data_IF_171722948756
#
_entry.id   IF_171722948756
#
_cell.length_a   1.000
_cell.length_b   1.000
_cell.length_c   1.000
_cell.angle_alpha   90.00
_cell.angle_beta   90.00
_cell.angle_gamma   90.00
#
_symmetry.space_group_name_H-M   'P 1'
#
loop_
_entity.id
_entity.type
_entity.pdbx_description
1 polymer ?
#
# COMPACT_ATOMS: atom_id res chain seq x y z
N UNK A 1 25.38 -48.77 61.01
CA UNK A 1 25.19 -49.24 59.71
C UNK A 1 23.91 -49.18 59.29
N UNK A 2 24.35 -48.03 58.84
CA UNK A 2 22.51 -46.83 58.42
C UNK A 2 22.90 -46.51 56.81
N UNK A 3 21.59 -47.34 56.18
CA UNK A 3 22.07 -47.06 54.56
C UNK A 3 20.93 -45.44 54.48
N UNK A 4 21.74 -44.74 53.55
CA UNK A 4 21.36 -43.55 53.18
C UNK A 4 20.90 -43.52 52.14
N UNK A 5 19.08 -43.80 51.46
CA UNK A 5 19.02 -43.43 50.22
C UNK A 5 19.07 -41.92 49.67
N UNK A 6 19.32 -42.02 48.55
CA UNK A 6 19.18 -40.75 47.88
C UNK A 6 17.80 -40.21 47.01
N UNK A 7 17.76 -39.12 48.29
CA UNK A 7 15.97 -37.99 47.80
C UNK A 7 16.83 -37.31 46.32
N UNK A 8 15.49 -37.68 45.63
CA UNK A 8 15.75 -37.18 43.85
C UNK A 8 14.85 -36.17 44.18
N UNK A 9 15.95 -34.97 44.43
CA UNK A 9 15.31 -33.67 43.98
C UNK A 9 14.74 -32.89 43.21
N UNK A 10 13.79 -32.51 43.16
CA UNK A 10 12.30 -31.66 42.01
C UNK A 10 13.51 -30.83 41.55
N UNK A 11 14.37 -30.27 41.30
CA UNK A 11 15.38 -29.53 40.82
C UNK A 11 16.16 -30.10 39.66
N UNK A 12 16.22 -31.49 40.07
CA UNK A 12 17.24 -32.22 38.77
C UNK A 12 16.50 -32.55 37.54
N UNK A 13 14.83 -32.80 37.97
CA UNK A 13 14.12 -32.81 36.98
C UNK A 13 13.77 -31.81 36.17
N UNK A 14 13.87 -30.63 36.77
CA UNK A 14 13.37 -29.22 35.84
C UNK A 14 14.40 -29.08 34.99
N UNK A 15 16.06 -29.51 35.27
CA UNK A 15 16.95 -29.11 34.37
C UNK A 15 17.14 -30.06 33.16
N UNK A 16 16.52 -31.38 33.26
CA UNK A 16 16.47 -32.60 32.24
C UNK A 16 15.40 -32.20 30.85
N UNK A 17 14.70 -30.80 31.29
CA UNK A 17 14.11 -30.33 29.96
C UNK A 17 14.25 -28.95 28.99
N UNK A 18 15.77 -29.04 29.57
CA UNK A 18 16.29 -27.90 28.45
C UNK A 18 17.34 -28.38 27.57
N UNK A 19 16.94 -29.72 26.91
CA UNK A 19 17.67 -30.35 25.37
C UNK A 19 16.50 -30.57 24.07
N UNK A 20 16.47 -29.53 23.84
CA UNK A 20 16.09 -29.96 22.14
C UNK A 20 15.45 -28.71 21.38
N UNK A 21 15.59 -27.14 21.15
CA UNK A 21 14.69 -26.76 20.32
C UNK A 21 14.54 -27.45 19.10
N UNK A 22 12.70 -27.79 18.94
CA UNK A 22 12.12 -28.60 17.88
C UNK A 22 12.53 -26.72 17.04
N UNK A 23 13.52 -26.63 16.30
CA UNK A 23 13.34 -25.82 15.06
C UNK A 23 11.83 -26.58 14.00
N UNK A 24 10.78 -26.12 14.23
CA UNK A 24 9.83 -26.10 13.62
C UNK A 24 9.74 -25.12 12.45
N UNK A 25 10.71 -25.64 11.49
CA UNK A 25 10.76 -24.44 10.51
C UNK A 25 9.18 -25.01 9.85
N UNK A 26 8.25 -24.49 10.69
CA UNK A 26 7.20 -24.23 9.17
C UNK A 26 7.12 -22.89 8.30
N UNK A 27 7.61 -23.27 7.28
CA UNK A 27 7.75 -22.22 6.93
C UNK A 27 6.63 -21.74 6.42
N UNK A 28 5.39 -20.88 7.41
CA UNK A 28 3.83 -20.87 7.19
C UNK A 28 4.33 -19.72 5.57
N UNK A 29 3.81 -20.29 4.72
CA UNK A 29 3.80 -19.69 3.14
C UNK A 29 2.70 -18.50 3.70
N UNK A 30 3.18 -17.17 2.95
CA UNK A 30 2.55 -16.10 3.14
C UNK A 30 1.23 -16.11 2.72
N UNK A 31 0.32 -15.55 3.83
CA UNK A 31 -1.63 -16.04 2.70
C UNK A 31 -1.46 -15.33 1.33
N UNK A 32 -0.60 -14.68 1.07
CA UNK A 32 -0.03 -14.10 -0.72
C UNK A 32 0.35 -14.94 -1.81
N UNK A 33 1.05 -15.95 -0.94
CA UNK A 33 2.05 -16.43 -1.97
C UNK A 33 1.49 -17.11 -3.26
N UNK A 34 0.35 -17.33 -3.83
CA UNK A 34 0.11 -17.60 -5.04
C UNK A 34 -0.33 -16.78 -5.60
N UNK A 35 -1.33 -15.62 -4.81
CA UNK A 35 -1.68 -13.88 -5.76
C UNK A 35 -0.28 -13.35 -6.45
N UNK A 36 0.61 -13.65 -5.37
CA UNK A 36 1.82 -12.63 -5.92
C UNK A 36 3.05 -13.27 -6.65
N UNK A 37 2.75 -14.53 -7.35
CA UNK A 37 3.16 -15.36 -7.90
C UNK A 37 2.52 -15.08 -9.25
N UNK A 38 1.21 -15.36 -9.16
CA UNK A 38 0.49 -14.79 -10.79
C UNK A 38 0.88 -13.36 -11.24
N UNK A 39 0.86 -12.45 -9.92
CA UNK A 39 1.00 -11.18 -10.57
C UNK A 39 2.62 -10.87 -11.44
N UNK A 40 3.44 -11.49 -10.51
CA UNK A 40 4.81 -11.72 -10.86
C UNK A 40 4.89 -12.07 -12.44
N UNK A 41 4.52 -13.12 -12.75
CA UNK A 41 4.08 -13.60 -13.92
C UNK A 41 3.55 -12.81 -15.20
N UNK A 42 2.04 -12.30 -14.38
CA UNK A 42 1.66 -11.67 -15.06
C UNK A 42 2.00 -10.16 -15.67
N UNK A 43 3.05 -9.96 -14.92
CA UNK A 43 3.94 -8.36 -14.96
C UNK A 43 5.42 -8.59 -15.87
N UNK A 44 5.66 -9.78 -15.72
CA UNK A 44 7.47 -10.10 -15.73
C UNK A 44 7.98 -9.60 -14.61
N UNK A 45 7.75 -9.63 -13.68
CA UNK A 45 8.24 -8.64 -12.28
C UNK A 45 9.30 -9.95 -11.77
N UNK A 46 10.10 -9.30 -11.49
CA UNK A 46 11.13 -10.36 -10.43
C UNK A 46 10.43 -10.74 -9.27
N UNK A 47 10.04 -12.04 -8.94
CA UNK A 47 9.73 -12.59 -7.51
C UNK A 47 10.38 -11.63 -6.02
N UNK A 48 9.57 -11.23 -5.32
CA UNK A 48 9.93 -10.83 -3.93
C UNK A 48 8.91 -11.25 -3.19
N UNK A 49 9.51 -11.59 -1.70
CA UNK A 49 8.49 -12.31 -0.89
C UNK A 49 8.47 -11.11 0.20
N UNK A 50 7.25 -10.44 0.52
CA UNK A 50 7.27 -9.06 1.58
C UNK A 50 7.83 -9.75 2.47
N UNK A 51 8.27 -8.76 3.40
CA UNK A 51 8.75 -8.76 4.59
C UNK A 51 8.97 -7.85 5.37
N UNK A 52 8.09 -7.47 6.38
CA UNK A 52 7.39 -6.42 7.39
C UNK A 52 9.02 -5.61 8.03
N UNK A 53 8.89 -4.24 8.23
CA UNK A 53 10.42 -3.72 8.34
C UNK A 53 9.62 -2.54 8.89
N UNK A 54 10.48 -2.08 10.37
CA UNK A 54 10.40 -1.11 10.93
C UNK A 54 10.72 0.56 9.70
N UNK A 55 11.63 0.28 8.76
CA UNK A 55 12.14 1.09 8.28
C UNK A 55 10.85 1.10 6.98
N UNK A 56 10.15 0.12 6.42
CA UNK A 56 9.44 0.13 5.43
C UNK A 56 7.81 0.80 5.96
N UNK A 57 7.49 0.41 7.58
CA UNK A 57 6.10 1.25 8.29
C UNK A 57 6.63 2.63 8.19
N UNK A 58 7.80 2.89 8.12
CA UNK A 58 8.32 4.42 8.75
C UNK A 58 7.72 5.23 7.62
N UNK A 59 8.68 4.88 6.36
CA UNK A 59 8.52 5.33 4.93
C UNK A 59 6.93 5.18 4.33
N UNK A 60 6.21 3.94 4.76
CA UNK A 60 4.73 3.85 4.21
C UNK A 60 3.78 5.03 4.97
N UNK A 61 3.91 5.17 6.52
CA UNK A 61 3.06 6.33 7.09
C UNK A 61 4.03 7.57 5.92
N UNK A 62 5.10 7.81 5.39
CA UNK A 62 5.88 9.16 5.10
C UNK A 62 5.11 9.23 3.93
N UNK A 63 4.65 7.97 2.80
CA UNK A 63 4.01 8.00 1.71
C UNK A 63 2.82 8.40 1.61
N UNK A 64 1.94 7.66 2.90
CA UNK A 64 0.76 8.02 3.02
C UNK A 64 -0.09 9.53 3.54
N UNK A 65 1.05 10.42 4.42
CA UNK A 65 0.88 11.72 4.10
C UNK A 65 1.24 12.37 3.29
N UNK A 66 2.33 12.03 2.65
CA UNK A 66 2.23 13.29 0.83
C UNK A 66 0.88 12.86 0.11
N UNK A 67 0.40 11.50 0.26
CA UNK A 67 -0.70 11.29 -0.60
C UNK A 67 -1.57 12.09 -0.38
N UNK A 68 -1.86 12.24 1.35
CA UNK A 68 -2.75 12.92 1.77
C UNK A 68 -2.85 14.67 1.73
N UNK A 69 -1.69 14.73 1.17
CA UNK A 69 -1.55 16.09 0.65
C UNK A 69 -1.69 16.79 -0.84
N UNK A 70 -1.45 15.57 -1.45
CA UNK A 70 -1.51 16.01 -3.29
C UNK A 70 -3.23 15.54 -3.50
N UNK A 71 -3.97 15.03 -2.26
CA UNK A 71 -5.72 15.31 -2.99
C UNK A 71 -6.07 16.94 -3.63
N UNK A 72 -6.69 16.16 -4.84
CA UNK A 72 -7.48 17.55 -5.15
C UNK A 72 -8.28 18.89 -4.18
N UNK A 73 -8.99 18.28 -3.65
CA UNK A 73 -9.56 19.07 -2.30
C UNK A 73 -8.84 19.69 -1.74
N UNK A 74 -7.76 20.23 -1.78
CA UNK A 74 -6.91 21.03 -0.75
C UNK A 74 -6.63 22.04 -2.48
N UNK A 75 -6.86 22.16 -3.32
CA UNK A 75 -6.81 22.94 -4.58
C UNK A 75 -7.80 23.05 -5.76
N UNK A 76 -9.09 23.82 -5.36
CA UNK A 76 -10.12 24.43 -5.87
C UNK A 76 -9.49 24.77 -7.48
N UNK A 77 -8.51 25.51 -8.16
CA UNK A 77 -8.46 25.89 -8.84
C UNK A 77 -8.01 25.01 -9.84
N UNK A 78 -7.76 23.73 -9.65
CA UNK A 78 -7.35 22.91 -10.47
C UNK A 78 -8.67 22.38 -11.22
N UNK A 79 -9.70 22.05 -10.94
CA UNK A 79 -10.82 21.76 -11.03
C UNK A 79 -10.87 22.66 -12.78
N UNK A 80 -10.13 23.62 -13.26
CA UNK A 80 -9.90 24.07 -14.35
C UNK A 80 -8.67 23.97 -15.65
N UNK A 81 -8.19 23.18 -14.96
CA UNK A 81 -6.76 22.13 -15.48
C UNK A 81 -6.91 20.89 -15.31
N UNK A 82 -7.80 20.40 -15.99
CA UNK A 82 -7.58 18.67 -16.09
C UNK A 82 -6.81 18.40 -16.29
N UNK A 83 -5.48 18.18 -16.97
CA UNK A 83 -4.68 17.24 -16.71
C UNK A 83 -3.72 16.85 -15.33
N UNK A 84 -3.63 18.95 -15.49
CA UNK A 84 -2.92 18.92 -14.05
C UNK A 84 -3.62 18.06 -12.78
N UNK A 85 -5.15 18.43 -13.20
CA UNK A 85 -5.67 17.86 -11.92
C UNK A 85 -5.60 15.98 -12.08
N UNK A 86 -5.68 15.44 -12.90
CA UNK A 86 -5.01 14.17 -13.34
C UNK A 86 -3.85 13.60 -12.84
N UNK A 87 -2.72 14.35 -13.41
CA UNK A 87 -1.61 14.27 -12.58
C UNK A 87 -1.68 13.76 -10.89
N UNK A 88 -2.19 15.03 -10.45
CA UNK A 88 -2.26 15.28 -8.58
C UNK A 88 -2.72 13.92 -8.36
N UNK A 89 -4.02 13.73 -8.72
CA UNK A 89 -4.71 12.46 -8.64
C UNK A 89 -3.92 10.67 -8.62
N UNK A 90 -3.14 10.96 -9.79
CA UNK A 90 -2.12 9.86 -9.69
C UNK A 90 -0.82 9.96 -8.95
N UNK A 91 -0.49 11.14 -8.30
CA UNK A 91 0.44 11.16 -7.65
C UNK A 91 0.14 10.60 -6.34
N UNK A 92 -1.17 11.32 -5.93
CA UNK A 92 -2.18 10.67 -4.52
C UNK A 92 -2.41 9.38 -4.53
N UNK A 93 -2.94 8.51 -5.53
CA UNK A 93 -2.92 6.80 -5.89
C UNK A 93 -2.00 6.39 -5.66
N UNK A 94 -0.97 6.96 -6.37
CA UNK A 94 0.26 6.16 -6.34
C UNK A 94 0.92 5.97 -4.63
N UNK A 95 1.19 7.51 -4.35
CA UNK A 95 1.51 7.43 -2.84
C UNK A 95 0.63 6.48 -1.79
N UNK A 96 -0.21 6.64 -1.80
CA UNK A 96 -1.37 5.71 -1.04
C UNK A 96 -0.96 4.25 -1.38
N UNK A 97 -1.15 3.85 -2.69
CA UNK A 97 -1.09 2.03 -2.49
C UNK A 97 0.49 2.08 -2.76
N UNK A 98 1.55 2.84 -2.22
CA UNK A 98 2.55 2.55 -2.25
C UNK A 98 2.80 2.67 -1.13
N UNK A 99 2.40 3.60 0.02
CA UNK A 99 2.20 3.49 1.48
C UNK A 99 2.03 1.80 1.98
N UNK A 100 0.94 1.24 1.37
CA UNK A 100 0.19 0.19 1.47
C UNK A 100 1.31 -1.43 1.15
N UNK A 101 2.25 -1.12 0.14
CA UNK A 101 2.93 -2.19 -0.65
C UNK A 101 4.15 -2.42 0.79
N UNK A 102 4.77 -0.91 1.04
CA UNK A 102 5.65 -0.72 1.88
C UNK A 102 5.56 -1.14 3.60
N UNK A 103 3.95 -0.95 3.67
CA UNK A 103 3.76 -1.80 4.96
C UNK A 103 3.35 -3.30 5.48
N UNK A 104 3.10 -3.82 4.11
CA UNK A 104 3.25 -5.22 4.27
C UNK A 104 4.26 -6.04 4.04
N UNK A 105 5.21 -4.93 3.40
CA UNK A 105 6.73 -5.41 3.46
C UNK A 105 7.54 -5.71 2.01
N UNK A 106 6.83 -4.71 1.37
CA UNK A 106 7.58 -4.94 -0.04
C UNK A 106 9.07 -4.19 0.01
N UNK A 107 10.29 -4.49 -0.07
CA UNK A 107 11.12 -3.65 -0.27
C UNK A 107 11.23 -2.37 -1.56
N UNK A 108 11.12 -1.50 -1.02
CA UNK A 108 11.32 0.29 -2.32
C UNK A 108 12.33 -0.10 -2.82
N UNK A 109 13.24 -0.36 -3.20
CA UNK A 109 13.94 -0.38 -4.75
C UNK A 109 13.05 -1.58 -5.24
N UNK A 110 12.75 -2.22 -4.56
CA UNK A 110 11.71 -3.31 -5.67
C UNK A 110 10.36 -2.55 -6.70
N UNK A 111 9.58 -2.09 -5.60
CA UNK A 111 8.82 -1.09 -5.75
C UNK A 111 9.07 -0.46 -6.71
N UNK A 112 10.21 0.49 -6.41
CA UNK A 112 10.62 1.37 -7.51
C UNK A 112 11.07 0.87 -8.95
N UNK A 113 11.77 -0.28 -8.97
CA UNK A 113 11.76 -0.77 -10.63
C UNK A 113 10.65 -1.42 -10.83
N UNK A 114 10.11 -2.05 -10.38
CA UNK A 114 8.51 -3.04 -10.77
C UNK A 114 7.62 -2.21 -10.95
N UNK A 115 6.89 -1.76 -9.91
CA UNK A 115 5.85 -0.89 -9.82
C UNK A 115 5.93 0.66 -10.34
N UNK A 116 6.75 1.41 -10.12
CA UNK A 116 7.13 2.58 -11.07
C UNK A 116 6.02 3.33 -10.59
N UNK A 117 5.70 4.27 -11.92
CA UNK A 117 4.55 5.31 -11.38
C UNK A 117 3.41 4.53 -12.19
N UNK A 118 3.22 3.39 -12.34
CA UNK A 118 1.83 2.61 -12.80
C UNK A 118 0.88 2.33 -11.95
N UNK A 119 -0.52 3.24 -11.74
CA UNK A 119 -1.51 3.23 -10.41
C UNK A 119 -2.27 1.57 -10.65
N UNK A 120 -2.20 1.44 -11.80
CA UNK A 120 -3.40 0.14 -12.17
C UNK A 120 -2.32 -1.28 -11.62
N UNK A 121 -0.71 -1.03 -11.85
CA UNK A 121 -0.43 -2.31 -11.66
C UNK A 121 -0.05 -2.20 -9.81
N UNK A 122 -0.08 -1.04 -9.43
CA UNK A 122 0.30 -0.61 -8.02
C UNK A 122 -1.27 -1.27 -7.16
N UNK A 123 -2.30 -0.95 -8.27
CA UNK A 123 -3.64 -1.24 -6.95
C UNK A 123 -3.78 -2.78 -6.96
N UNK A 124 -3.19 -3.75 -8.16
CA UNK A 124 -3.27 -5.07 -8.38
C UNK A 124 -2.62 -6.07 -7.83
N UNK A 125 -1.16 -5.23 -7.17
CA UNK A 125 -0.57 -5.43 -5.48
C UNK A 125 -1.34 -5.45 -4.91
N UNK A 126 -1.51 -4.11 -4.22
CA UNK A 126 -2.08 -3.58 -3.21
C UNK A 126 -3.31 -4.51 -2.90
N UNK A 127 -4.07 -4.89 -3.58
CA UNK A 127 -4.98 -5.77 -3.25
C UNK A 127 -5.23 -7.01 -3.26
N UNK A 128 -3.95 -7.94 -3.93
CA UNK A 128 -3.32 -8.99 -3.68
C UNK A 128 -2.68 -9.16 -2.53
N UNK A 129 -2.41 -8.57 -1.89
CA UNK A 129 -1.91 -8.01 -0.54
C UNK A 129 -2.59 -7.63 0.76
N UNK A 130 -4.37 -8.02 0.71
CA UNK A 130 -4.98 -7.27 1.55
C UNK A 130 -5.29 -5.93 1.43
N UNK A 131 -5.24 -5.53 0.98
CA UNK A 131 -6.22 -4.17 0.93
C UNK A 131 -7.27 -4.07 0.06
N UNK A 132 -7.62 -4.86 -0.19
CA UNK A 132 -8.96 -5.21 -0.86
C UNK A 132 -9.87 -4.24 -1.21
N UNK A 133 -9.64 -3.25 -1.96
CA UNK A 133 -10.34 -2.15 -2.67
C UNK A 133 -10.66 -2.52 -3.69
N UNK A 134 -11.38 -3.40 -4.21
CA UNK A 134 -11.91 -3.78 -5.27
C UNK A 134 -13.20 -3.10 -5.69
N UNK A 135 -13.12 -1.93 -6.11
CA UNK A 135 -14.12 -0.99 -6.53
C UNK A 135 -14.23 -1.07 -8.08
N UNK A 136 -14.65 -1.59 -8.92
CA UNK A 136 -14.47 -1.41 -10.29
C UNK A 136 -14.37 -0.15 -10.87
N UNK A 137 -14.98 0.98 -10.23
CA UNK A 137 -14.61 2.20 -10.84
C UNK A 137 -13.45 3.01 -10.26
N UNK A 138 -13.29 2.60 -9.29
CA UNK A 138 -11.01 2.51 -8.54
C UNK A 138 -10.46 1.94 -9.81
N UNK A 139 -10.72 1.14 -10.19
CA UNK A 139 -10.00 -0.06 -11.10
C UNK A 139 -10.06 0.74 -12.67
N UNK A 140 -11.16 1.21 -13.02
CA UNK A 140 -10.81 2.06 -14.38
C UNK A 140 -10.56 3.07 -14.18
N UNK A 141 -10.63 4.19 -12.96
CA UNK A 141 -9.74 4.87 -12.63
C UNK A 141 -8.15 4.93 -12.92
N UNK A 142 -8.14 4.11 -12.29
CA UNK A 142 -6.61 3.36 -12.07
C UNK A 142 -6.06 3.07 -13.09
N UNK A 143 -7.00 2.47 -14.47
CA UNK A 143 -6.15 2.37 -15.98
C UNK A 143 -6.41 3.76 -16.43
N UNK A 144 -7.28 4.75 -16.38
CA UNK A 144 -6.67 6.05 -17.05
C UNK A 144 -5.91 6.50 -16.07
N UNK A 145 -5.58 6.84 -15.39
CA UNK A 145 -4.32 7.22 -14.44
C UNK A 145 -3.14 6.04 -14.51
N UNK A 146 -2.85 5.30 -15.38
CA UNK A 146 -1.77 4.72 -15.71
C UNK A 146 -1.06 5.07 -17.02
N UNK A 147 0.11 5.59 -17.18
CA UNK A 147 1.44 6.26 -16.12
C UNK A 147 0.90 7.51 -15.66
N UNK A 148 0.68 7.80 -14.25
CA UNK A 148 0.20 9.08 -14.56
C UNK A 148 1.00 9.97 -14.50
N UNK A 149 2.15 10.22 -15.03
CA UNK A 149 3.46 10.95 -15.80
C UNK A 149 2.73 11.82 -17.33
N UNK A 150 1.80 10.92 -17.70
CA UNK A 150 1.60 11.07 -19.07
C UNK A 150 0.37 12.71 -18.78
N UNK A 151 -0.28 13.11 -17.59
CA UNK A 151 -0.99 14.22 -17.76
C UNK A 151 -0.07 15.41 -17.20
N UNK A 152 1.19 15.04 -17.47
CA UNK A 152 2.18 16.09 -16.98
C UNK A 152 3.35 16.65 -18.32
N UNK A 153 3.01 15.66 -19.35
CA UNK A 153 3.44 15.97 -20.55
C UNK A 153 3.16 17.51 -21.49
N UNK A 154 4.15 18.10 -22.08
CA UNK A 154 4.17 18.90 -23.41
C UNK A 154 3.83 18.06 -24.45
N UNK A 155 2.47 18.34 -24.80
CA UNK A 155 2.22 17.53 -26.01
C UNK A 155 2.74 18.35 -27.48
N UNK A 156 3.05 17.11 -28.44
CA UNK A 156 3.62 18.00 -29.39
C UNK A 156 2.53 18.22 -30.59
N UNK A 157 2.55 19.13 -31.39
CA UNK A 157 1.30 19.70 -32.17
C UNK A 157 0.96 18.04 -32.83
N UNK A 158 -0.54 18.15 -32.76
CA UNK A 158 -1.26 16.72 -33.43
C UNK A 158 -1.73 15.62 -32.34
N UNK A 159 -0.42 15.51 -31.25
CA UNK A 159 -1.04 14.75 -30.40
C UNK A 159 -2.51 14.30 -29.97
N UNK A 160 -2.84 13.24 -30.03
CA UNK A 160 -4.43 13.18 -29.14
C UNK A 160 -4.41 13.42 -27.74
N UNK A 161 -5.30 13.97 -27.32
CA UNK A 161 -5.49 14.11 -26.28
C UNK A 161 -5.67 12.71 -25.35
N UNK A 162 -5.00 12.62 -24.17
CA UNK A 162 -5.27 11.35 -23.17
C UNK A 162 -6.68 10.93 -23.31
N UNK A 163 -7.21 9.44 -23.56
CA UNK A 163 -8.87 9.56 -22.91
C UNK A 163 -8.61 9.58 -21.43
N UNK A 164 -9.48 10.22 -20.69
CA UNK A 164 -9.99 10.40 -19.30
C UNK A 164 -11.39 9.34 -19.21
N UNK A 165 -11.86 8.43 -20.41
CA UNK A 165 -13.04 7.72 -19.92
C UNK A 165 -14.26 8.51 -19.73
N UNK A 166 -14.49 9.99 -19.90
CA UNK A 166 -15.10 10.24 -19.32
C UNK A 166 -15.52 10.42 -17.83
N UNK A 167 -14.56 10.24 -17.10
CA UNK A 167 -14.37 10.81 -15.33
C UNK A 167 -14.92 12.42 -15.36
N UNK A 168 -15.10 12.47 -14.56
CA UNK A 168 -15.00 13.83 -14.30
C UNK A 168 -14.78 14.48 -12.69
N UNK A 169 -14.43 15.18 -12.57
CA UNK A 169 -13.84 15.99 -10.94
C UNK A 169 -14.46 15.53 -9.84
N UNK A 170 -15.78 15.36 -9.72
CA UNK A 170 -16.66 15.14 -8.83
C UNK A 170 -17.11 13.73 -8.61
N UNK A 171 -16.31 12.88 -9.85
CA UNK A 171 -16.31 11.06 -9.58
C UNK A 171 -14.99 10.83 -9.29
N UNK A 172 -13.82 11.51 -9.57
CA UNK A 172 -12.82 11.24 -9.09
C UNK A 172 -12.59 11.85 -7.70
N UNK A 173 -12.83 12.90 -7.23
CA UNK A 173 -12.43 13.03 -5.85
C UNK A 173 -13.00 12.29 -4.67
N UNK A 174 -14.25 11.70 -4.68
CA UNK A 174 -14.91 10.27 -4.00
C UNK A 174 -13.79 9.31 -4.09
N UNK A 175 -13.14 8.82 -5.29
CA UNK A 175 -12.91 7.47 -6.03
C UNK A 175 -10.96 7.65 -4.62
N UNK A 176 -10.69 8.65 -5.09
CA UNK A 176 -9.21 8.84 -4.09
C UNK A 176 -9.34 8.76 -2.55
N UNK A 177 -10.86 9.86 -2.93
CA UNK A 177 -10.77 9.54 -0.47
C UNK A 177 -11.31 8.64 -0.59
N UNK A 178 -12.03 7.64 -0.88
CA UNK A 178 -11.92 5.64 -0.58
C UNK A 178 -10.67 5.03 -1.06
N UNK A 179 -10.41 5.37 -1.41
CA UNK A 179 -8.50 4.78 -1.14
C UNK A 179 -7.66 4.95 -0.30
N UNK A 180 -8.00 6.25 -0.21
CA UNK A 180 -6.94 7.03 0.86
C UNK A 180 -7.90 6.45 2.34
N UNK A 181 -8.78 6.43 2.80
CA UNK A 181 -9.40 6.01 3.71
C UNK A 181 -9.39 4.66 4.08
N UNK A 182 -9.39 4.10 2.55
CA UNK A 182 -9.22 2.06 2.96
C UNK A 182 -7.64 1.86 3.00
N UNK A 183 -6.34 2.73 2.48
CA UNK A 183 -5.16 2.35 3.45
C UNK A 183 -5.38 3.14 4.76
N UNK A 184 -6.07 3.64 4.97
CA UNK A 184 -6.07 4.28 6.42
C UNK A 184 -6.13 3.08 7.23
N UNK A 185 -7.29 2.73 7.12
CA UNK A 185 -8.18 1.41 7.93
C UNK A 185 -7.03 0.38 7.94
N UNK A 186 -6.46 0.20 6.55
CA UNK A 186 -5.49 -1.34 6.44
C UNK A 186 -4.16 -1.02 7.09
N UNK A 187 -3.67 0.10 7.65
CA UNK A 187 -2.52 0.25 7.85
C UNK A 187 -2.34 0.95 9.65
N UNK A 188 -3.13 1.46 9.63
CA UNK A 188 -3.45 2.12 10.73
C UNK A 188 -2.75 3.68 11.05
N UNK A 189 -2.14 4.17 9.82
CA UNK A 189 -1.46 5.42 9.66
C UNK A 189 -2.65 6.23 10.01
N UNK A 190 -2.15 7.22 11.25
CA UNK A 190 -3.00 8.46 11.54
C UNK A 190 -3.11 9.57 10.01
N UNK A 191 -4.19 9.86 10.18
CA UNK A 191 -4.39 11.28 9.54
C UNK A 191 -3.35 12.50 9.67
N UNK A 192 -2.90 13.31 8.78
CA UNK A 192 -2.52 14.37 9.20
C UNK A 192 -3.16 15.07 9.96
N UNK A 193 -2.23 15.92 10.95
CA UNK A 193 -2.95 17.19 11.63
C UNK A 193 -3.81 17.91 10.88
N UNK A 194 -4.98 18.56 11.13
CA UNK A 194 -5.88 19.47 10.91
C UNK A 194 -6.95 18.89 10.10
N UNK A 195 -6.78 17.90 9.80
CA UNK A 195 -8.25 16.73 8.94
C UNK A 195 -9.54 17.39 9.90
N UNK A 196 -9.63 17.20 11.33
CA UNK A 196 -10.97 17.19 12.03
C UNK A 196 -11.64 18.64 12.11
N UNK A 197 -10.53 19.75 11.41
CA UNK A 197 -11.32 21.14 11.31
C UNK A 197 -12.00 21.10 10.14
N UNK A 198 -11.44 20.98 9.19
CA UNK A 198 -12.30 21.08 7.66
C UNK A 198 -14.09 20.37 8.02
N UNK A 199 -13.83 19.12 8.33
CA UNK A 199 -15.19 18.18 8.48
C UNK A 199 -16.33 19.08 9.06
N UNK A 200 -15.79 20.13 10.23
CA UNK A 200 -16.74 20.79 11.05
C UNK A 200 -17.37 21.69 10.97
N UNK A 201 -16.31 22.41 9.59
CA UNK A 201 -16.70 23.74 8.87
C UNK A 201 -17.87 23.72 7.66
N UNK A 202 -17.99 22.05 7.05
CA UNK A 202 -18.87 21.76 6.21
C UNK A 202 -20.04 21.22 6.79
N UNK A 203 -20.15 21.23 7.91
CA UNK A 203 -21.51 20.71 8.52
C UNK A 203 -22.05 21.75 9.07
N UNK A 204 -21.75 22.97 9.33
CA UNK A 204 -22.00 24.29 10.19
C UNK A 204 -23.14 25.37 9.05
#
# INVERSE_FOLDING_TARGET
MGKTTPVTSRRALLRALTATPIAVSTAIASPWDEALAALHQHYDDKPTSPLRSRAGRKLSRVRYHRAESFLPDRHPRLDQDWPQFLYRAGIAAQLGLSSHLLDVGFPDPWCARHIRLHVAKSLAYANATGLGHDCPDMARLAAVLDPYWKWNQPRLFGEPEPDYDGFTVEQVRPLLRALLDRVHEVTGHPRPSGWRRGQREIRS
#
